data_IF_590560583998
#
_entry.id   IF_590560583998
#
_cell.length_a   1.000
_cell.length_b   1.000
_cell.length_c   1.000
_cell.angle_alpha   90.00
_cell.angle_beta   90.00
_cell.angle_gamma   90.00
#
_symmetry.space_group_name_H-M   'P 1'
#
loop_
_entity.id
_entity.type
_entity.pdbx_description
1 polymer ?
#
# COMPACT_ATOMS: atom_id res chain seq x y z
N UNK A 1 -16.82 -20.80 -7.11
CA UNK A 1 -18.13 -19.90 -6.69
C UNK A 1 -18.96 -20.11 -5.47
N UNK A 2 -18.76 -21.01 -4.83
CA UNK A 2 -19.31 -21.15 -3.68
C UNK A 2 -18.49 -20.04 -2.66
N UNK A 3 -17.30 -20.03 -2.84
CA UNK A 3 -16.44 -19.18 -2.15
C UNK A 3 -17.05 -17.88 -1.63
N UNK A 4 -17.15 -17.22 -3.16
CA UNK A 4 -17.52 -16.19 -3.42
C UNK A 4 -18.78 -15.95 -2.52
N UNK A 5 -19.93 -16.81 -2.61
CA UNK A 5 -20.90 -16.76 -2.15
C UNK A 5 -21.12 -16.39 -0.67
N UNK A 6 -20.28 -17.21 0.51
CA UNK A 6 -20.26 -17.60 1.47
C UNK A 6 -19.26 -15.82 1.82
N UNK A 7 -18.87 -15.60 0.97
CA UNK A 7 -18.02 -13.96 1.56
C UNK A 7 -19.64 -12.75 1.48
N UNK A 8 -20.46 -12.63 0.35
CA UNK A 8 -21.36 -12.35 0.74
C UNK A 8 -22.15 -12.44 1.84
N UNK A 9 -22.73 -13.87 1.75
CA UNK A 9 -23.44 -14.49 2.95
C UNK A 9 -23.36 -13.57 4.41
N UNK A 10 -21.28 -13.82 4.17
CA UNK A 10 -21.10 -13.18 5.79
C UNK A 10 -20.81 -11.32 5.70
N UNK A 11 -21.05 -10.87 4.48
CA UNK A 11 -21.61 -9.10 4.07
C UNK A 11 -22.79 -9.08 5.04
N UNK A 12 -23.28 -9.65 4.79
CA UNK A 12 -24.72 -10.03 5.25
C UNK A 12 -25.20 -10.13 6.84
N UNK A 13 -24.22 -10.98 7.49
CA UNK A 13 -24.41 -10.77 9.03
C UNK A 13 -23.76 -9.99 9.16
N UNK A 14 -22.49 -9.16 8.84
CA UNK A 14 -21.81 -8.23 8.81
C UNK A 14 -22.89 -6.90 9.03
N UNK A 15 -23.79 -6.49 7.69
CA UNK A 15 -24.80 -5.28 8.27
C UNK A 15 -25.63 -5.60 8.83
N UNK A 16 -26.32 -7.18 9.45
CA UNK A 16 -27.02 -7.12 10.47
C UNK A 16 -26.40 -6.89 11.95
N UNK A 17 -24.72 -7.72 11.89
CA UNK A 17 -24.42 -7.18 13.24
C UNK A 17 -23.78 -5.03 13.46
N UNK A 18 -23.51 -5.13 12.40
CA UNK A 18 -23.50 -3.47 12.83
C UNK A 18 -25.14 -2.57 12.77
N UNK A 19 -26.63 -3.79 12.83
CA UNK A 19 -27.44 -2.74 12.83
C UNK A 19 -27.76 -1.86 11.74
N UNK A 20 -27.07 -1.97 10.87
CA UNK A 20 -27.56 -1.26 9.94
C UNK A 20 -28.65 -1.31 8.83
N UNK A 21 -29.55 -0.85 9.28
CA UNK A 21 -31.27 -1.09 8.70
C UNK A 21 -30.99 -0.33 7.51
N UNK A 22 -31.29 -1.23 6.43
CA UNK A 22 -31.48 -0.70 4.70
C UNK A 22 -30.22 0.14 4.47
N UNK A 23 -29.39 -0.50 4.84
CA UNK A 23 -27.94 -0.04 4.54
C UNK A 23 -27.53 0.20 2.78
N UNK A 24 -27.09 1.47 2.96
CA UNK A 24 -26.20 2.02 1.04
C UNK A 24 -25.12 1.23 1.49
N UNK A 25 -24.89 0.21 0.31
CA UNK A 25 -23.79 -0.45 0.53
C UNK A 25 -22.88 -0.19 -1.38
N UNK A 26 -22.00 0.01 -1.62
CA UNK A 26 -21.06 -0.31 -2.59
C UNK A 26 -20.32 -1.64 -2.38
N UNK A 27 -20.35 -2.34 -3.90
CA UNK A 27 -19.72 -3.55 -4.34
C UNK A 27 -18.98 -3.62 -5.44
N UNK A 28 -17.78 -3.23 -5.37
CA UNK A 28 -16.77 -2.67 -6.09
C UNK A 28 -15.81 -4.31 -6.49
N UNK A 29 -15.93 -4.23 -8.01
CA UNK A 29 -15.70 -5.58 -9.23
C UNK A 29 -16.93 -6.75 -8.92
N UNK A 30 -18.38 -6.42 -8.28
CA UNK A 30 -19.25 -7.21 -8.38
C UNK A 30 -19.94 -8.21 -9.06
N UNK A 31 -18.44 -8.15 -10.24
CA UNK A 31 -18.63 -9.38 -11.38
C UNK A 31 -20.38 -9.17 -12.24
N UNK A 32 -20.65 -10.47 -11.73
CA UNK A 32 -21.96 -10.71 -12.57
C UNK A 32 -23.50 -10.53 -11.85
N UNK A 33 -22.54 -9.93 -10.22
CA UNK A 33 -23.94 -9.12 -9.61
C UNK A 33 -24.67 -10.37 -8.43
N UNK A 34 -24.42 -11.38 -8.39
CA UNK A 34 -25.28 -11.79 -8.00
C UNK A 34 -24.49 -11.60 -5.72
N UNK A 35 -23.52 -11.34 -5.99
CA UNK A 35 -23.17 -10.78 -4.95
C UNK A 35 -23.93 -9.77 -4.09
N UNK A 36 -24.17 -8.69 -4.92
CA UNK A 36 -25.26 -7.59 -5.06
C UNK A 36 -26.54 -7.97 -4.38
N UNK A 37 -27.11 -8.85 -5.10
CA UNK A 37 -28.51 -9.49 -5.01
C UNK A 37 -28.27 -9.83 -3.90
N UNK A 38 -27.27 -10.71 -3.25
CA UNK A 38 -27.26 -11.52 -1.85
C UNK A 38 -27.42 -10.09 -0.73
N UNK A 39 -26.66 -9.46 -0.69
CA UNK A 39 -26.87 -8.48 0.27
C UNK A 39 -28.41 -7.58 0.15
N UNK A 40 -28.67 -7.53 -1.04
CA UNK A 40 -30.15 -6.67 -1.21
C UNK A 40 -31.25 -7.40 -0.53
N UNK A 41 -31.04 -8.57 -1.10
CA UNK A 41 -32.09 -9.43 -0.33
C UNK A 41 -32.39 -10.17 0.80
N UNK A 42 -30.83 -10.56 1.37
CA UNK A 42 -30.50 -11.03 2.42
C UNK A 42 -30.98 -10.17 3.33
N UNK A 43 -30.32 -8.63 3.41
CA UNK A 43 -30.21 -7.74 4.15
C UNK A 43 -31.04 -6.41 4.19
N UNK A 44 -31.87 -6.83 3.02
CA UNK A 44 -32.55 -5.37 2.61
C UNK A 44 -31.58 -3.99 1.94
N UNK A 45 -30.26 -4.47 1.96
CA UNK A 45 -29.06 -3.33 1.55
C UNK A 45 -29.62 -2.34 0.04
N UNK A 46 -29.50 -1.21 -0.04
CA UNK A 46 -29.54 -0.58 -1.48
C UNK A 46 -27.84 -0.80 -1.48
N UNK A 47 -27.55 -1.97 -2.92
CA UNK A 47 -26.44 -1.55 -3.41
C UNK A 47 -26.51 -1.33 -4.44
N UNK A 48 -25.23 -0.75 -5.06
CA UNK A 48 -24.75 -0.33 -5.72
C UNK A 48 -23.04 -1.34 -6.50
N UNK A 49 -23.56 -1.63 -7.56
CA UNK A 49 -22.29 -3.09 -8.31
C UNK A 49 -22.13 -2.37 -8.72
N UNK A 50 -20.42 -2.59 -8.95
CA UNK A 50 -19.79 -1.79 -9.73
C UNK A 50 -18.57 -2.39 -10.65
N UNK A 51 -18.58 -2.93 -11.84
CA UNK A 51 -17.66 -3.72 -12.50
C UNK A 51 -16.94 -3.15 -13.76
N UNK A 52 -15.78 -3.41 -14.03
CA UNK A 52 -15.23 -2.78 -15.98
C UNK A 52 -15.69 -3.33 -16.94
N UNK A 53 -16.56 -4.70 -16.32
CA UNK A 53 -16.44 -5.93 -17.61
C UNK A 53 -18.23 -5.67 -17.91
N UNK A 54 -17.98 -4.83 -18.96
CA UNK A 54 -19.55 -4.39 -19.33
C UNK A 54 -20.18 -5.41 -19.51
N UNK A 55 -20.04 -6.33 -20.08
CA UNK A 55 -20.96 -7.78 -20.74
C UNK A 55 -21.25 -8.44 -18.84
N UNK A 56 -20.48 -8.19 -18.19
CA UNK A 56 -20.93 -9.11 -16.35
C UNK A 56 -21.97 -7.95 -15.71
N UNK A 57 -22.12 -6.60 -16.12
CA UNK A 57 -22.68 -5.66 -15.60
C UNK A 57 -24.52 -6.05 -16.60
N UNK A 58 -24.14 -6.46 -17.71
CA UNK A 58 -25.50 -6.77 -18.86
C UNK A 58 -25.98 -7.51 -18.09
N UNK A 59 -24.96 -8.95 -17.85
CA UNK A 59 -25.41 -10.27 -16.73
C UNK A 59 -26.11 -10.09 -15.79
N UNK A 60 -25.42 -8.59 -15.13
CA UNK A 60 -26.11 -8.52 -13.82
C UNK A 60 -27.40 -7.73 -13.72
N UNK A 61 -27.95 -6.58 -14.75
CA UNK A 61 -28.67 -6.27 -14.77
C UNK A 61 -29.93 -7.43 -15.23
N UNK A 62 -29.69 -8.09 -16.09
CA UNK A 62 -30.69 -9.32 -16.41
C UNK A 62 -30.88 -10.28 -15.42
N UNK A 63 -30.33 -10.48 -14.57
CA UNK A 63 -30.38 -11.81 -13.79
C UNK A 63 -30.04 -11.41 -12.20
N UNK A 64 -29.73 -10.41 -11.66
CA UNK A 64 -29.41 -10.27 -10.54
C UNK A 64 -30.27 -8.76 -10.07
N UNK A 65 -30.85 -8.25 -10.65
CA UNK A 65 -31.84 -7.15 -10.92
C UNK A 65 -32.55 -7.42 -8.79
N UNK A 66 -32.82 -6.76 -7.85
CA UNK A 66 -33.79 -6.30 -7.33
C UNK A 66 -34.29 -4.70 -7.23
N UNK A 67 -35.59 -4.71 -6.75
CA UNK A 67 -35.49 -3.18 -6.12
C UNK A 67 -34.82 -1.89 -5.32
N UNK A 68 -33.69 -2.54 -4.73
CA UNK A 68 -32.53 -2.30 -3.67
C UNK A 68 -31.46 -2.68 -5.09
N UNK A 69 -30.78 -2.86 -6.00
CA UNK A 69 -29.82 -3.38 -6.44
C UNK A 69 -29.50 -1.84 -8.13
N UNK A 70 -28.97 -1.65 -8.37
CA UNK A 70 -28.20 -0.79 -9.34
C UNK A 70 -26.68 -0.98 -9.54
N UNK A 71 -26.56 -1.17 -11.21
CA UNK A 71 -25.63 -1.59 -11.33
C UNK A 71 -24.68 -0.32 -12.09
N UNK A 72 -23.58 -0.25 -12.37
CA UNK A 72 -22.76 0.31 -13.17
C UNK A 72 -21.08 0.27 -13.79
N UNK A 73 -21.08 0.44 -14.83
CA UNK A 73 -20.24 -0.21 -15.45
C UNK A 73 -19.04 0.91 -15.39
N UNK A 74 -18.15 0.46 -14.58
CA UNK A 74 -17.05 1.48 -14.71
C UNK A 74 -15.50 0.70 -13.76
N UNK A 75 -14.08 1.33 -14.21
CA UNK A 75 -13.22 0.87 -13.92
C UNK A 75 -12.86 1.39 -12.08
N UNK A 76 -11.99 1.04 -11.89
CA UNK A 76 -11.78 1.48 -10.04
C UNK A 76 -10.98 2.65 -9.93
N UNK A 77 -10.18 2.93 -11.08
CA UNK A 77 -9.86 4.32 -11.82
C UNK A 77 -10.68 5.52 -11.76
N UNK A 78 -11.59 5.11 -12.77
CA UNK A 78 -12.51 6.00 -13.13
C UNK A 78 -13.62 6.56 -12.71
N UNK A 79 -14.14 5.14 -11.49
CA UNK A 79 -15.42 5.74 -10.76
C UNK A 79 -15.12 6.82 -10.00
N UNK A 80 -16.61 7.93 -10.17
CA UNK A 80 -16.45 8.46 -8.79
C UNK A 80 -17.81 7.68 -7.75
N UNK A 81 -17.51 7.44 -6.47
CA UNK A 81 -17.96 6.42 -5.70
C UNK A 81 -19.03 8.00 -5.03
N UNK A 82 -20.36 7.49 -4.83
CA UNK A 82 -21.28 8.31 -4.55
C UNK A 82 -21.15 8.31 -2.50
N UNK A 83 -20.99 9.47 -1.75
CA UNK A 83 -20.55 9.47 -0.38
C UNK A 83 -21.50 9.41 0.34
N UNK A 84 -21.28 9.15 1.25
CA UNK A 84 -22.12 8.91 2.59
C UNK A 84 -22.59 7.39 2.61
N UNK A 85 -22.19 6.06 2.19
CA UNK A 85 -22.45 5.06 2.30
C UNK A 85 -22.18 4.25 3.39
N UNK A 86 -22.89 3.33 3.87
CA UNK A 86 -22.63 3.03 5.37
C UNK A 86 -21.79 1.73 5.24
N UNK A 87 -21.49 0.75 3.85
CA UNK A 87 -20.36 -0.33 3.94
C UNK A 87 -19.87 0.17 2.69
N UNK A 88 -18.78 -0.26 2.46
CA UNK A 88 -17.84 -0.69 0.93
C UNK A 88 -17.60 -2.16 1.08
N UNK A 89 -18.01 -2.57 -0.25
CA UNK A 89 -17.58 -4.39 -0.33
C UNK A 89 -16.07 -4.67 -1.32
N UNK A 90 -15.36 -5.07 -1.36
CA UNK A 90 -14.28 -5.22 -2.24
C UNK A 90 -13.67 -6.46 -1.81
N UNK A 91 -14.39 -7.27 -2.43
CA UNK A 91 -13.41 -9.07 -2.45
C UNK A 91 -13.08 -9.29 -3.79
N UNK A 92 -12.00 -10.12 -3.28
CA UNK A 92 -11.01 -11.08 -4.69
C UNK A 92 -11.07 -9.59 -5.40
N UNK A 93 -10.31 -8.61 -5.25
CA UNK A 93 -10.30 -7.34 -5.98
C UNK A 93 -8.87 -6.77 -6.28
N UNK A 94 -8.44 -6.54 -4.75
CA UNK A 94 -7.27 -5.95 -4.85
C UNK A 94 -5.87 -6.91 -5.31
N UNK A 95 -5.65 -7.92 -5.04
CA UNK A 95 -4.79 -8.56 -6.25
C UNK A 95 -4.68 -8.22 -7.48
N UNK A 96 -6.20 -8.32 -7.93
CA UNK A 96 -5.57 -7.61 -9.56
C UNK A 96 -5.60 -6.09 -9.75
N UNK A 97 -5.07 -5.39 -8.70
CA UNK A 97 -4.73 -4.11 -8.87
C UNK A 97 -3.34 -3.56 -8.63
N UNK A 98 -2.61 -2.94 -9.49
CA UNK A 98 -1.32 -2.74 -8.89
C UNK A 98 -1.37 -1.79 -7.76
N UNK A 99 0.18 -2.09 -6.75
CA UNK A 99 -0.67 -1.36 -5.76
C UNK A 99 -0.58 0.23 -5.44
N UNK A 100 -0.23 0.86 -6.92
CA UNK A 100 -0.81 2.24 -6.79
C UNK A 100 -2.70 2.56 -7.05
N UNK A 101 -3.38 1.65 -7.70
CA UNK A 101 -4.32 1.77 -8.26
C UNK A 101 -4.90 1.13 -7.06
N UNK A 102 -4.93 0.14 -5.89
CA UNK A 102 -5.12 -0.49 -5.46
C UNK A 102 -5.54 0.79 -3.92
N UNK A 103 -4.37 1.39 -3.67
CA UNK A 103 -4.12 2.60 -2.64
C UNK A 103 -5.53 3.62 -3.48
N UNK A 104 -5.19 3.68 -4.66
CA UNK A 104 -6.39 5.06 -5.07
C UNK A 104 -7.77 4.35 -5.07
N UNK A 105 -8.10 3.18 -5.26
CA UNK A 105 -9.63 2.38 -5.12
C UNK A 105 -9.62 2.52 -3.40
N UNK A 106 -8.92 2.17 -2.25
CA UNK A 106 -9.05 2.12 -1.20
C UNK A 106 -9.49 3.53 -0.75
N UNK A 107 -8.65 4.77 -1.03
CA UNK A 107 -8.99 6.15 -0.24
C UNK A 107 -9.78 6.46 -1.08
N UNK A 108 -10.63 6.35 -2.45
CA UNK A 108 -11.90 6.45 -2.92
C UNK A 108 -12.63 6.00 -1.55
N UNK A 109 -12.93 4.40 -1.85
CA UNK A 109 -14.00 3.55 -0.63
C UNK A 109 -13.80 4.52 0.40
N UNK A 110 -12.69 4.61 1.27
CA UNK A 110 -12.61 5.72 2.71
C UNK A 110 -13.52 6.86 2.86
N UNK A 111 -13.35 7.83 1.40
CA UNK A 111 -14.35 9.24 1.54
C UNK A 111 -15.68 8.56 1.13
N UNK A 112 -15.81 7.51 0.67
CA UNK A 112 -17.18 7.22 0.61
C UNK A 112 -17.97 6.82 1.43
N UNK A 113 -17.51 5.58 2.48
CA UNK A 113 -17.90 4.66 3.02
C UNK A 113 -17.39 4.45 4.80
N UNK A 114 -18.38 4.51 5.36
CA UNK A 114 -18.42 4.34 7.01
C UNK A 114 -17.36 3.20 7.38
N UNK A 115 -17.64 2.39 6.94
CA UNK A 115 -16.95 0.54 6.60
C UNK A 115 -16.85 -0.07 5.37
N UNK A 116 -15.49 -0.86 5.38
CA UNK A 116 -15.28 -1.63 4.57
C UNK A 116 -14.87 -3.07 4.83
N UNK A 117 -15.71 -3.78 4.34
CA UNK A 117 -15.02 -5.26 4.03
C UNK A 117 -14.46 -5.68 2.78
N UNK A 118 -13.37 -6.23 2.88
CA UNK A 118 -12.21 -6.46 1.89
C UNK A 118 -11.84 -7.80 2.10
N UNK A 119 -11.66 -8.54 0.98
CA UNK A 119 -10.66 -9.60 1.03
C UNK A 119 -9.72 -9.60 0.24
N UNK A 120 -8.74 -10.34 0.08
CA UNK A 120 -7.49 -10.96 -0.75
C UNK A 120 -6.99 -12.45 -0.63
N UNK A 121 -6.51 -12.82 -1.37
CA UNK A 121 -5.92 -14.40 -1.38
C UNK A 121 -4.13 -14.17 -0.29
N UNK A 122 -4.43 -14.88 0.55
CA UNK A 122 -3.79 -15.09 1.75
C UNK A 122 -2.09 -15.80 1.13
N UNK A 123 -1.20 -15.16 0.82
CA UNK A 123 0.42 -15.70 0.45
C UNK A 123 0.87 -16.61 1.44
N UNK A 124 0.28 -16.43 1.92
CA UNK A 124 0.96 -17.90 3.53
C UNK A 124 0.43 -19.15 3.09
N UNK A 125 -0.63 -19.17 2.51
CA UNK A 125 -1.18 -20.19 1.89
C UNK A 125 -1.50 -20.49 0.56
N UNK A 126 -1.40 -19.74 0.45
CA UNK A 126 -1.67 -19.70 -1.17
C UNK A 126 -0.57 -18.73 -1.93
N UNK A 127 1.35 -19.49 -1.99
CA UNK A 127 2.24 -18.41 -2.50
C UNK A 127 1.68 -17.91 -3.81
N UNK A 128 1.51 -16.85 -4.48
CA UNK A 128 1.83 -16.27 -5.62
C UNK A 128 2.95 -16.85 -6.39
N UNK A 129 1.94 -16.97 -7.53
CA UNK A 129 3.30 -17.64 -8.98
C UNK A 129 2.66 -17.71 -10.20
N UNK A 130 2.30 -18.55 -11.12
CA UNK A 130 2.42 -18.90 -12.46
C UNK A 130 1.04 -19.07 -12.64
N UNK A 131 0.90 -19.80 -11.73
CA UNK A 131 -0.57 -19.91 -11.71
C UNK A 131 -2.12 -19.11 -11.69
N UNK A 132 -1.24 -17.80 -11.67
CA UNK A 132 -2.18 -16.51 -11.10
C UNK A 132 -2.16 -15.65 -11.95
N UNK A 133 -2.28 -15.57 -13.08
CA UNK A 133 -1.81 -14.97 -14.67
C UNK A 133 -2.51 -13.55 -14.68
N UNK A 134 -3.70 -13.37 -13.64
CA UNK A 134 -4.12 -11.93 -13.78
C UNK A 134 -4.45 -11.39 -12.32
N UNK A 135 -3.70 -12.48 -11.17
CA UNK A 135 -3.07 -11.21 -10.58
C UNK A 135 -1.67 -10.57 -10.59
N UNK A 136 -1.52 -9.44 -10.05
CA UNK A 136 -0.29 -9.15 -9.23
C UNK A 136 -0.03 -9.50 -8.46
N UNK A 137 -0.46 -9.73 -7.25
CA UNK A 137 0.26 -10.15 -6.00
C UNK A 137 -0.73 -11.06 -5.18
N UNK A 138 -0.33 -11.46 -4.05
CA UNK A 138 -0.87 -12.22 -2.96
C UNK A 138 -0.37 -11.42 -1.67
N UNK A 139 -1.45 -11.67 -0.80
CA UNK A 139 -0.87 -10.75 0.34
C UNK A 139 -0.63 -11.57 1.95
N UNK A 140 0.18 -11.07 2.45
CA UNK A 140 0.24 -11.42 3.98
C UNK A 140 -0.31 -10.78 4.39
N UNK A 141 -1.07 -11.50 5.89
CA UNK A 141 -1.61 -10.28 6.68
C UNK A 141 -1.44 -8.83 7.13
N UNK A 142 0.03 -8.78 7.21
CA UNK A 142 0.94 -7.78 7.74
C UNK A 142 1.02 -6.80 6.39
N UNK A 143 1.26 -7.46 4.78
CA UNK A 143 1.12 -6.54 3.92
C UNK A 143 -0.26 -5.76 3.30
N UNK A 144 -1.06 -6.62 3.70
CA UNK A 144 -3.12 -6.35 3.85
C UNK A 144 -2.92 -5.27 4.46
N UNK A 145 -2.72 -5.27 5.75
CA UNK A 145 -3.25 -4.48 6.85
C UNK A 145 -2.13 -2.69 6.50
N UNK A 146 -0.81 -2.71 6.20
CA UNK A 146 0.14 -2.03 5.71
C UNK A 146 -0.91 -1.11 4.70
N UNK A 147 -1.12 -2.15 3.43
CA UNK A 147 -1.56 -1.54 2.31
C UNK A 147 -2.92 -0.68 2.87
N UNK A 148 -4.24 -0.98 4.03
CA UNK A 148 -5.23 -0.71 4.43
C UNK A 148 -4.71 0.27 5.11
N UNK A 149 -4.03 0.36 6.14
CA UNK A 149 -3.45 1.88 7.04
C UNK A 149 -3.55 2.90 5.80
N UNK A 150 -2.45 2.68 5.10
CA UNK A 150 -1.51 3.62 3.99
C UNK A 150 -2.72 4.60 3.31
N UNK A 151 -3.89 3.77 3.24
CA UNK A 151 -5.05 4.36 2.48
C UNK A 151 -6.15 5.29 3.58
N UNK A 152 -5.33 4.89 4.73
CA UNK A 152 -6.26 5.95 5.72
C UNK A 152 -7.93 4.82 6.35
N UNK A 153 -7.57 3.44 6.49
CA UNK A 153 -8.59 2.00 6.87
C UNK A 153 -7.54 1.58 7.97
N UNK A 154 -8.41 1.42 8.97
CA UNK A 154 -8.06 0.52 10.48
C UNK A 154 -8.63 -0.63 10.37
N UNK A 155 -7.86 -1.74 10.59
CA UNK A 155 -8.62 -3.02 10.29
C UNK A 155 -8.92 -2.84 11.93
N UNK A 156 -10.37 -3.11 11.93
CA UNK A 156 -11.20 -3.58 13.16
C UNK A 156 -11.60 -4.95 13.57
N UNK A 157 -11.46 -5.78 12.66
CA UNK A 157 -11.55 -7.30 12.91
C UNK A 157 -11.13 -8.07 11.46
N UNK A 158 -10.31 -9.16 12.41
CA UNK A 158 -9.71 -9.88 10.98
C UNK A 158 -10.78 -11.05 11.11
N UNK A 159 -11.40 -11.97 9.68
CA UNK A 159 -11.29 -13.02 9.27
C UNK A 159 -10.60 -13.96 8.64
N UNK A 160 -11.39 -15.17 7.92
CA UNK A 160 -10.53 -16.09 7.45
C UNK A 160 -11.60 -17.06 6.73
N UNK A 161 -11.49 -17.14 5.52
CA UNK A 161 -11.65 -18.57 4.91
C UNK A 161 -10.81 -19.26 4.15
N UNK A 162 -10.94 -20.67 5.19
CA UNK A 162 -10.29 -21.73 4.93
C UNK A 162 -10.30 -22.35 3.89
N UNK A 163 -11.00 -22.28 2.79
CA UNK A 163 -11.17 -22.94 1.38
C UNK A 163 -12.25 -22.85 0.76
N UNK A 164 -12.68 -23.11 -0.72
CA UNK A 164 -13.51 -22.68 -1.49
C UNK A 164 -14.97 -23.06 -1.22
N UNK A 165 -15.20 -23.90 -0.24
CA UNK A 165 -16.29 -24.39 0.76
C UNK A 165 -16.82 -24.39 1.97
N UNK A 166 -15.68 -23.19 2.67
CA UNK A 166 -15.79 -23.11 3.63
C UNK A 166 -16.52 -21.33 4.44
N UNK A 167 -17.03 -21.59 5.10
CA UNK A 167 -17.64 -20.01 5.43
C UNK A 167 -16.72 -18.65 6.15
N UNK A 168 -17.08 -18.03 5.66
CA UNK A 168 -16.26 -16.93 6.54
C UNK A 168 -15.95 -17.28 7.93
N UNK A 169 -15.42 -17.00 8.80
CA UNK A 169 -15.10 -17.37 10.29
C UNK A 169 -14.00 -16.23 10.51
N UNK A 170 -14.39 -16.28 12.24
CA UNK A 170 -13.40 -15.48 13.03
C UNK A 170 -11.74 -16.07 12.90
N UNK A 171 -10.76 -15.38 12.81
CA UNK A 171 -9.69 -15.12 12.08
C UNK A 171 -8.50 -16.56 12.23
N UNK A 172 -9.04 -17.50 11.46
CA UNK A 172 -8.22 -19.01 11.31
C UNK A 172 -7.13 -18.92 9.96
N UNK A 173 -5.90 -19.34 10.28
CA UNK A 173 -5.27 -19.65 9.16
C UNK A 173 -6.30 -20.08 8.00
N UNK A 174 -6.18 -19.50 6.60
CA UNK A 174 -6.65 -19.61 5.80
C UNK A 174 -6.47 -18.87 4.67
N UNK A 175 -7.05 -19.61 3.25
CA UNK A 175 -6.72 -19.57 1.90
C UNK A 175 -7.08 -17.63 1.48
N UNK A 176 -8.07 -17.34 1.90
CA UNK A 176 -8.50 -16.06 1.62
C UNK A 176 -8.70 -15.39 3.53
N UNK A 177 -7.99 -14.04 3.12
CA UNK A 177 -7.53 -13.20 4.23
C UNK A 177 -9.23 -12.45 4.15
N UNK A 178 -9.97 -12.06 5.07
CA UNK A 178 -11.03 -11.38 5.27
C UNK A 178 -11.10 -10.03 6.00
N UNK A 179 -11.15 -9.00 5.99
CA UNK A 179 -11.15 -7.81 7.18
C UNK A 179 -12.27 -6.88 7.39
N UNK A 180 -12.87 -6.98 8.07
CA UNK A 180 -13.64 -5.44 8.35
C UNK A 180 -12.76 -4.11 9.29
N UNK A 181 -13.13 -3.24 7.78
CA UNK A 181 -11.88 -1.47 8.56
C UNK A 181 -12.99 -0.73 8.77
N UNK A 182 -12.47 0.16 9.67
CA UNK A 182 -12.85 1.63 9.86
C UNK A 182 -12.25 2.43 9.35
N UNK A 183 -12.79 3.71 9.34
CA UNK A 183 -11.83 5.13 8.65
C UNK A 183 -10.73 5.30 10.19
N UNK A 184 -9.61 5.47 9.48
CA UNK A 184 -9.25 5.90 10.30
C UNK A 184 -9.12 7.63 11.25
N UNK A 185 -9.00 7.95 12.28
CA UNK A 185 -9.19 9.09 13.35
C UNK A 185 -8.81 10.37 12.32
N UNK A 186 -9.68 11.45 12.29
CA UNK A 186 -8.91 12.91 11.20
C UNK A 186 -7.70 13.35 11.81
N UNK A 187 -7.26 13.03 13.15
CA UNK A 187 -6.32 13.43 13.29
C UNK A 187 -4.69 12.20 12.89
N UNK A 188 -5.11 11.45 12.53
CA UNK A 188 -4.28 10.47 11.88
C UNK A 188 -4.60 10.42 10.34
N UNK A 189 -5.57 11.28 9.57
CA UNK A 189 -5.74 11.71 8.61
C UNK A 189 -4.45 11.48 7.56
N UNK A 190 -4.41 10.53 6.52
CA UNK A 190 -3.95 10.82 5.33
C UNK A 190 -3.91 12.27 4.82
N UNK A 191 -2.97 13.33 5.25
CA UNK A 191 -3.47 14.62 4.79
C UNK A 191 -3.28 14.28 3.29
N UNK A 192 -4.47 14.74 2.71
CA UNK A 192 -4.70 14.21 1.36
C UNK A 192 -4.11 15.98 0.91
N UNK A 193 -3.98 16.81 1.77
CA UNK A 193 -2.90 17.94 1.67
C UNK A 193 -1.05 17.29 1.46
N UNK A 194 -0.75 16.15 1.72
CA UNK A 194 0.43 15.68 1.26
C UNK A 194 -0.15 14.58 0.13
N UNK A 195 -0.94 15.43 -0.92
CA UNK A 195 -0.40 14.98 -2.55
C UNK A 195 1.18 15.42 -2.65
N UNK A 196 1.85 14.47 -2.57
CA UNK A 196 3.14 14.91 -2.53
C UNK A 196 3.63 16.02 -3.72
N UNK A 197 4.08 17.00 -3.18
CA UNK A 197 4.44 18.04 -3.91
C UNK A 197 5.00 17.29 -5.67
N UNK A 198 3.93 18.02 -6.56
CA UNK A 198 4.62 17.88 -7.59
C UNK A 198 5.92 18.67 -7.72
N UNK A 199 6.97 18.35 -7.49
CA UNK A 199 8.06 18.76 -7.81
C UNK A 199 8.46 19.50 -8.98
N UNK A 200 8.42 20.84 -9.55
CA UNK A 200 8.36 21.09 -10.74
C UNK A 200 9.93 21.25 -11.37
N UNK A 201 9.98 20.58 -12.11
CA UNK A 201 11.68 20.88 -12.26
C UNK A 201 11.89 22.10 -13.63
N UNK A 202 11.31 22.76 -13.68
CA UNK A 202 11.81 23.38 -14.54
C UNK A 202 11.96 25.31 -14.33
N UNK A 203 11.60 25.73 -13.35
CA UNK A 203 12.07 26.94 -13.08
C UNK A 203 11.35 27.58 -11.61
N UNK A 204 11.75 27.02 -10.82
CA UNK A 204 12.06 27.35 -9.05
C UNK A 204 13.27 27.44 -8.62
N UNK A 205 12.91 27.19 -7.19
CA UNK A 205 13.58 26.74 -5.89
C UNK A 205 13.68 24.90 -6.81
N UNK A 206 15.36 24.49 -6.48
CA UNK A 206 15.88 22.98 -6.27
C UNK A 206 14.89 22.38 -6.23
N UNK A 207 14.73 20.98 -6.78
CA UNK A 207 13.69 20.24 -6.08
C UNK A 207 14.42 19.82 -4.34
N UNK A 208 15.36 19.69 -4.17
CA UNK A 208 15.83 19.56 -2.63
C UNK A 208 15.21 20.64 -2.15
N UNK A 209 15.39 22.24 -2.24
CA UNK A 209 14.78 23.13 -1.63
C UNK A 209 12.87 23.19 -1.37
N UNK A 210 12.62 22.79 -2.74
CA UNK A 210 11.21 22.26 -2.69
C UNK A 210 10.66 21.30 -1.20
N UNK A 211 11.36 20.26 -1.30
CA UNK A 211 11.56 19.11 -0.33
C UNK A 211 11.62 19.34 0.86
N UNK A 212 13.00 20.28 0.91
CA UNK A 212 13.06 20.83 2.23
C UNK A 212 11.78 21.52 3.09
N UNK A 213 11.22 22.67 2.23
CA UNK A 213 9.79 23.31 2.34
C UNK A 213 8.71 22.82 2.51
N UNK A 214 8.69 21.31 2.11
CA UNK A 214 7.26 20.92 1.90
C UNK A 214 7.35 19.35 3.20
N UNK A 215 8.31 19.17 3.79
CA UNK A 215 8.46 18.34 4.60
C UNK A 215 9.29 19.01 5.77
N UNK A 216 8.89 18.86 7.00
CA UNK A 216 9.05 19.31 8.11
C UNK A 216 10.37 18.71 8.70
N UNK A 217 11.40 18.80 9.68
CA UNK A 217 12.17 17.87 10.33
C UNK A 217 11.39 17.25 11.64
N UNK A 218 11.23 15.76 11.17
CA UNK A 218 10.48 15.02 11.67
C UNK A 218 11.76 14.68 12.67
N UNK A 219 11.08 14.29 13.99
CA UNK A 219 11.60 14.59 15.82
C UNK A 219 12.09 13.02 15.62
N UNK A 220 11.57 11.88 15.26
CA UNK A 220 11.92 10.11 15.49
C UNK A 220 12.25 9.76 14.09
N UNK A 221 13.05 9.34 13.67
CA UNK A 221 13.33 8.82 12.27
C UNK A 221 13.42 7.13 12.11
N UNK A 222 12.71 6.41 11.86
CA UNK A 222 13.24 4.78 11.47
C UNK A 222 13.54 4.71 10.33
N UNK A 223 14.91 4.46 10.01
CA UNK A 223 15.38 4.25 9.01
C UNK A 223 15.79 2.66 8.70
N UNK A 224 14.92 1.95 7.43
CA UNK A 224 14.65 0.63 7.39
C UNK A 224 15.16 -0.02 5.85
N UNK A 225 16.16 -1.00 5.93
CA UNK A 225 16.72 -1.93 5.46
C UNK A 225 16.02 -3.24 5.29
N UNK A 226 16.90 -4.33 4.54
CA UNK A 226 16.31 -5.59 4.19
C UNK A 226 16.91 -6.27 4.88
N UNK A 227 18.09 -6.61 6.20
CA UNK A 227 18.40 -6.92 6.61
C UNK A 227 17.78 -7.93 7.82
N UNK A 228 17.72 -9.14 8.80
CA UNK A 228 16.95 -9.33 9.80
C UNK A 228 16.84 -8.81 10.67
N UNK A 229 17.38 -7.38 11.30
CA UNK A 229 16.70 -7.22 12.32
C UNK A 229 15.62 -5.90 11.68
N UNK A 230 15.47 -6.12 10.50
CA UNK A 230 14.14 -5.28 10.09
C UNK A 230 12.65 -6.22 10.63
N UNK A 231 12.83 -7.72 11.37
CA UNK A 231 12.15 -7.77 12.06
C UNK A 231 11.46 -6.99 13.39
N UNK A 232 12.62 -6.84 14.12
CA UNK A 232 12.85 -6.32 15.36
C UNK A 232 11.37 -4.70 14.94
N UNK A 233 12.03 -4.35 13.99
CA UNK A 233 10.68 -3.15 13.79
C UNK A 233 9.16 -3.39 13.48
N UNK A 234 9.16 -4.42 12.58
CA UNK A 234 7.51 -5.20 12.70
C UNK A 234 6.84 -5.17 14.12
N UNK A 235 8.35 -6.07 14.69
CA UNK A 235 7.43 -6.70 16.35
C UNK A 235 7.46 -5.01 16.80
N UNK A 236 8.00 -4.20 16.93
CA UNK A 236 8.06 -3.06 18.10
C UNK A 236 6.37 -2.33 17.43
N UNK A 237 6.64 -2.56 15.79
CA UNK A 237 5.54 -1.42 15.86
C UNK A 237 3.98 -2.10 15.59
N UNK A 238 4.11 -3.64 15.67
CA UNK A 238 2.76 -4.09 15.88
C UNK A 238 2.28 -4.10 17.18
N UNK A 239 3.09 -4.20 18.18
CA UNK A 239 2.89 -4.29 19.75
C UNK A 239 2.45 -2.61 20.32
N UNK A 240 3.16 -1.71 19.33
CA UNK A 240 2.87 -0.22 19.58
C UNK A 240 1.23 0.23 18.84
N UNK A 241 0.67 -0.34 18.21
CA UNK A 241 -0.21 0.00 17.10
C UNK A 241 -0.53 0.64 16.48
N UNK A 242 1.63 0.74 15.12
CA UNK A 242 1.32 1.13 14.19
C UNK A 242 3.03 2.01 14.31
N UNK A 243 3.34 2.13 13.05
CA UNK A 243 4.47 2.77 12.83
C UNK A 243 4.50 4.64 13.39
N UNK A 244 3.36 4.80 13.10
CA UNK A 244 3.41 6.23 14.19
C UNK A 244 3.39 6.26 15.83
N UNK A 245 2.72 5.40 16.27
CA UNK A 245 3.28 5.04 17.66
C UNK A 245 4.58 5.17 18.15
N UNK A 246 5.42 4.70 16.79
CA UNK A 246 6.57 4.35 17.48
C UNK A 246 7.61 5.84 17.33
N UNK A 247 7.56 6.15 15.70
CA UNK A 247 8.26 6.97 14.78
C UNK A 247 7.67 7.94 14.47
N UNK A 248 8.34 9.05 13.65
CA UNK A 248 7.17 10.31 12.84
C UNK A 248 7.46 9.73 11.97
N UNK A 249 8.80 9.34 11.23
CA UNK A 249 8.68 9.28 9.90
C UNK A 249 9.59 7.71 9.60
N UNK A 250 9.48 6.96 8.76
CA UNK A 250 9.76 5.77 8.00
C UNK A 250 10.72 5.85 6.66
N UNK A 251 12.51 5.66 6.65
CA UNK A 251 13.23 5.97 5.60
C UNK A 251 13.28 4.40 5.23
N UNK A 252 13.06 4.24 3.48
CA UNK A 252 13.53 2.87 3.02
C UNK A 252 14.72 3.15 2.18
N UNK A 253 15.37 1.59 2.61
CA UNK A 253 16.88 1.94 1.85
C UNK A 253 16.87 1.12 0.56
N UNK A 254 16.79 1.64 -0.79
CA UNK A 254 16.63 0.72 -1.76
C UNK A 254 15.31 0.22 -2.01
N UNK A 255 15.49 -1.36 -2.24
CA UNK A 255 13.94 -2.15 -2.28
C UNK A 255 13.27 -1.80 -0.93
N UNK A 256 13.67 -1.85 0.04
CA UNK A 256 12.68 -2.08 1.55
C UNK A 256 11.50 -1.21 0.89
N UNK A 257 11.62 -0.11 0.04
CA UNK A 257 10.54 0.85 0.12
C UNK A 257 9.60 0.15 -1.01
N UNK A 258 9.81 -1.09 -2.04
CA UNK A 258 8.55 -1.45 -2.56
C UNK A 258 7.96 -2.24 -1.80
N UNK A 259 8.45 -2.76 -0.70
CA UNK A 259 7.59 -3.70 0.19
C UNK A 259 7.32 -3.05 1.45
N UNK A 260 7.41 -2.13 2.39
CA UNK A 260 7.03 -1.15 2.92
C UNK A 260 6.52 0.25 2.83
N UNK A 261 5.88 0.90 2.73
CA UNK A 261 5.46 2.43 2.69
C UNK A 261 6.52 3.00 4.05
N UNK A 262 7.43 3.50 3.35
CA UNK A 262 8.22 4.41 3.92
C UNK A 262 7.97 5.90 2.99
N UNK A 263 7.83 6.66 3.83
CA UNK A 263 7.78 8.27 3.81
C UNK A 263 9.40 9.02 3.25
N UNK A 264 10.25 8.55 3.19
CA UNK A 264 11.04 8.77 2.48
C UNK A 264 11.69 7.76 1.85
N UNK A 265 12.31 7.89 0.65
CA UNK A 265 13.49 6.91 0.13
C UNK A 265 14.60 6.78 -0.11
N UNK A 266 15.71 6.66 0.37
CA UNK A 266 17.35 6.17 -0.21
C UNK A 266 17.52 5.35 -1.15
N UNK A 267 18.08 6.07 -2.11
CA UNK A 267 18.64 4.83 -3.40
C UNK A 267 19.82 6.12 -3.99
N UNK A 268 20.90 5.70 -3.19
CA UNK A 268 22.05 6.68 -3.68
C UNK A 268 22.79 6.13 -4.83
N UNK A 269 22.18 4.63 -5.35
CA UNK A 269 22.90 4.38 -6.73
C UNK A 269 22.37 5.06 -8.13
N UNK A 270 23.30 5.49 -9.06
CA UNK A 270 22.74 6.05 -10.14
C UNK A 270 21.79 5.37 -10.80
N UNK A 271 20.43 5.43 -11.40
CA UNK A 271 19.71 4.99 -11.94
C UNK A 271 20.01 4.36 -13.79
N UNK A 272 20.47 4.98 -13.90
CA UNK A 272 21.64 4.90 -15.73
C UNK A 272 22.46 3.49 -15.68
N UNK A 273 23.24 3.64 -14.21
CA UNK A 273 23.96 1.80 -14.12
C UNK A 273 23.23 1.25 -14.18
N UNK A 274 22.03 1.47 -13.16
CA UNK A 274 20.96 0.14 -13.08
C UNK A 274 19.96 0.24 -14.07
N UNK A 275 19.82 0.68 -14.83
CA UNK A 275 18.93 0.77 -16.23
C UNK A 275 19.97 -0.31 -17.21
N UNK A 276 21.26 -0.05 -17.63
CA UNK A 276 22.26 -0.86 -18.15
C UNK A 276 22.39 -2.18 -17.57
N UNK A 277 22.73 -2.84 -16.46
CA UNK A 277 22.32 -3.73 -15.79
C UNK A 277 20.96 -4.66 -16.10
N UNK A 278 19.68 -3.50 -15.64
CA UNK A 278 18.61 -4.44 -15.66
C UNK A 278 18.08 -4.50 -17.36
N UNK A 279 18.80 -3.82 -18.49
CA UNK A 279 19.02 -4.38 -19.81
C UNK A 279 19.24 -5.69 -20.08
N UNK A 280 20.43 -5.96 -19.31
CA UNK A 280 21.23 -6.99 -19.53
C UNK A 280 20.41 -8.27 -18.78
N UNK A 281 19.49 -7.90 -17.89
CA UNK A 281 18.99 -9.12 -16.61
C UNK A 281 17.28 -8.99 -16.78
N UNK A 282 16.77 -8.43 -17.80
CA UNK A 282 15.30 -7.96 -16.86
C UNK A 282 14.69 -8.56 -16.25
N UNK A 283 14.68 -9.47 -15.73
CA UNK A 283 14.07 -10.48 -14.57
C UNK A 283 14.63 -10.17 -13.46
N UNK A 284 15.42 -9.10 -13.36
CA UNK A 284 16.54 -9.09 -11.93
C UNK A 284 15.84 -8.24 -11.18
N UNK A 285 15.65 -8.46 -9.82
CA UNK A 285 15.12 -7.24 -9.05
C UNK A 285 15.22 -5.65 -8.98
N UNK A 286 17.02 -5.55 -9.98
CA UNK A 286 17.19 -4.44 -10.57
C UNK A 286 16.04 -3.94 -11.21
N UNK A 287 15.83 -4.62 -12.47
CA UNK A 287 14.92 -4.10 -13.57
C UNK A 287 12.99 -3.96 -12.67
N UNK A 288 13.19 -4.83 -11.72
CA UNK A 288 11.82 -4.66 -10.90
C UNK A 288 11.62 -3.28 -9.98
N UNK A 289 12.85 -3.02 -9.55
CA UNK A 289 12.97 -1.80 -8.50
C UNK A 289 13.07 -0.66 -9.54
N UNK A 290 13.44 -0.62 -10.23
CA UNK A 290 13.65 0.45 -11.58
C UNK A 290 12.48 0.97 -12.19
N UNK A 291 11.10 -0.16 -12.38
CA UNK A 291 10.04 -0.16 -12.43
C UNK A 291 9.53 0.67 -11.21
N UNK A 292 9.42 0.34 -10.23
CA UNK A 292 8.56 0.78 -9.43
C UNK A 292 9.91 1.83 -9.30
N UNK A 293 10.50 2.55 -9.18
CA UNK A 293 11.03 4.13 -9.25
C UNK A 293 10.54 5.16 -10.03
N UNK A 294 10.72 4.55 -11.40
CA UNK A 294 9.16 5.00 -12.63
C UNK A 294 8.25 6.20 -11.81
N UNK A 295 7.15 4.90 -11.45
CA UNK A 295 6.31 5.42 -10.98
C UNK A 295 5.80 5.90 -9.59
N UNK A 296 6.94 5.97 -8.67
CA UNK A 296 7.12 6.66 -7.00
C UNK A 296 7.49 7.84 -6.99
N UNK A 297 5.91 8.15 -5.93
CA UNK A 297 6.36 9.77 -6.41
C UNK A 297 6.83 10.68 -5.57
N UNK A 298 8.01 9.78 -4.88
CA UNK A 298 9.00 10.72 -4.30
C UNK A 298 8.35 11.17 -2.48
N UNK A 299 9.50 11.36 -2.35
CA UNK A 299 10.65 11.78 -2.46
C UNK A 299 11.73 10.36 -2.67
N UNK A 300 12.58 10.54 -3.39
CA UNK A 300 13.52 9.69 -3.36
C UNK A 300 14.62 9.89 -3.55
N UNK A 301 15.78 9.72 -2.45
CA UNK A 301 16.58 10.47 -2.45
C UNK A 301 17.75 9.85 -2.99
N UNK A 302 18.86 10.45 -3.99
CA UNK A 302 19.58 9.52 -5.22
C UNK A 302 20.81 10.89 -5.09
N UNK A 303 21.48 10.11 -5.96
CA UNK A 303 22.92 10.57 -6.08
C UNK A 303 22.85 11.81 -7.01
N UNK A 304 21.77 11.48 -8.22
CA UNK A 304 21.47 12.70 -9.56
C UNK A 304 20.41 12.08 -10.04
N UNK A 305 19.58 13.33 -9.97
CA UNK A 305 18.28 13.52 -10.74
C UNK A 305 17.79 12.75 -11.74
N UNK A 306 17.06 12.16 -12.75
CA UNK A 306 17.12 12.05 -13.79
C UNK A 306 15.33 12.37 -14.69
N UNK A 307 15.20 12.33 -15.62
CA UNK A 307 14.21 12.93 -16.03
C UNK A 307 13.39 12.26 -16.07
N UNK A 308 13.23 10.76 -16.62
CA UNK A 308 12.14 9.46 -16.20
C UNK A 308 11.90 8.73 -14.79
N UNK A 309 12.14 9.88 -14.10
CA UNK A 309 11.82 9.30 -12.51
C UNK A 309 12.03 10.70 -11.66
N UNK A 310 10.86 10.86 -11.88
CA UNK A 310 10.29 12.38 -11.35
C UNK A 310 10.07 12.49 -10.00
N UNK A 311 10.34 11.17 -9.22
CA UNK A 311 10.18 11.42 -7.67
C UNK A 311 11.80 11.28 -7.13
N UNK A 312 12.66 11.63 -8.24
CA UNK A 312 14.13 11.45 -7.63
C UNK A 312 14.31 12.69 -7.47
N UNK A 313 15.07 12.92 -6.13
CA UNK A 313 15.83 14.38 -5.42
C UNK A 313 16.87 14.21 -5.28
N UNK A 314 18.04 14.98 -5.40
CA UNK A 314 19.18 15.32 -5.50
C UNK A 314 19.94 15.04 -4.16
N UNK A 315 20.74 14.16 -3.44
CA UNK A 315 21.25 14.22 -2.44
C UNK A 315 22.15 15.70 -2.23
N UNK A 316 22.07 16.28 -1.00
CA UNK A 316 22.43 17.48 -0.74
C UNK A 316 24.15 17.37 -0.19
N UNK A 317 24.90 16.60 -0.94
CA UNK A 317 26.36 15.90 -1.14
C UNK A 317 27.28 17.11 -0.42
N UNK A 318 27.31 18.28 -0.96
CA UNK A 318 28.59 19.05 -0.19
C UNK A 318 27.99 19.76 1.31
N UNK A 319 26.78 19.82 1.43
CA UNK A 319 26.45 20.67 2.58
C UNK A 319 26.55 19.54 3.82
N UNK A 320 25.99 18.43 3.47
CA UNK A 320 26.04 17.01 4.88
C UNK A 320 27.61 17.45 4.72
N UNK A 321 28.18 16.82 3.51
CA UNK A 321 29.79 16.47 3.69
C UNK A 321 30.47 18.03 4.76
N UNK A 322 30.17 19.32 4.60
CA UNK A 322 30.56 20.39 5.54
C UNK A 322 30.08 20.53 6.64
N UNK A 323 28.70 20.25 6.80
CA UNK A 323 28.21 19.89 7.95
C UNK A 323 28.77 19.09 9.06
N UNK A 324 28.95 17.84 8.54
CA UNK A 324 29.13 16.62 9.14
C UNK A 324 30.88 16.29 9.20
N UNK A 325 31.61 17.77 8.83
CA UNK A 325 33.47 17.33 8.72
C UNK A 325 33.37 15.95 8.27
N UNK A 326 32.81 15.34 7.10
CA UNK A 326 33.23 13.91 6.77
C UNK A 326 33.11 14.07 5.33
N UNK A 327 34.22 12.63 4.47
CA UNK A 327 34.60 13.09 3.16
C UNK A 327 33.79 12.32 2.53
N UNK A 328 33.37 11.32 2.65
CA UNK A 328 32.25 10.16 2.20
C UNK A 328 31.76 9.70 3.17
N UNK A 329 30.98 9.02 2.42
CA UNK A 329 29.96 7.66 2.86
C UNK A 329 29.81 6.75 1.62
N UNK A 330 30.42 5.48 2.47
CA UNK A 330 29.90 4.35 1.68
C UNK A 330 28.78 3.10 1.68
N UNK A 331 27.95 3.85 2.20
CA UNK A 331 26.27 2.91 1.99
C UNK A 331 25.33 3.79 1.95
N UNK A 332 24.43 3.21 1.33
CA UNK A 332 22.77 4.16 1.22
C UNK A 332 22.47 4.36 2.61
N UNK A 333 22.98 3.44 3.53
CA UNK A 333 22.23 3.38 4.75
C UNK A 333 23.02 4.58 5.50
N UNK A 334 24.34 4.95 5.53
CA UNK A 334 25.07 5.79 5.89
C UNK A 334 24.84 7.49 5.57
N UNK A 335 24.44 7.51 3.92
CA UNK A 335 23.97 8.52 3.64
C UNK A 335 22.40 8.86 4.06
N UNK A 336 21.67 8.11 4.58
CA UNK A 336 20.34 8.05 4.79
C UNK A 336 20.58 8.79 6.59
N UNK A 337 21.20 8.32 7.46
CA UNK A 337 21.81 8.99 8.99
C UNK A 337 22.36 9.99 8.73
N UNK A 338 23.51 10.61 7.80
CA UNK A 338 23.81 11.46 7.78
C UNK A 338 22.86 12.54 7.50
N UNK A 339 22.24 12.61 6.63
CA UNK A 339 21.14 13.18 6.20
C UNK A 339 20.10 13.73 7.46
N UNK A 340 19.77 12.32 8.22
CA UNK A 340 18.95 12.87 9.44
C UNK A 340 19.71 13.71 10.42
N UNK A 341 21.00 13.53 10.58
CA UNK A 341 21.81 14.63 11.64
C UNK A 341 21.89 15.37 10.85
N UNK A 342 22.13 15.94 9.44
CA UNK A 342 22.29 16.85 8.90
C UNK A 342 20.88 18.13 9.09
N UNK A 343 19.89 17.44 8.98
CA UNK A 343 18.65 18.43 9.27
C UNK A 343 17.93 18.57 10.56
N UNK A 344 18.96 18.06 11.83
CA UNK A 344 18.21 18.31 13.02
C UNK A 344 17.41 17.01 13.35
N UNK A 345 17.42 15.49 12.90
CA UNK A 345 16.83 14.61 13.59
C UNK A 345 16.65 14.44 14.91
N UNK A 346 16.06 14.08 15.96
CA UNK A 346 16.65 13.97 17.25
C UNK A 346 16.61 12.93 17.84
N UNK A 347 15.80 11.54 17.18
CA UNK A 347 16.38 10.51 17.58
C UNK A 347 16.11 9.37 15.84
N UNK A 348 16.96 8.87 15.84
CA UNK A 348 17.30 7.78 14.94
C UNK A 348 17.32 6.40 15.40
N UNK A 349 16.49 6.10 14.69
CA UNK A 349 16.24 3.99 14.48
C UNK A 349 16.88 3.50 13.33
N UNK A 350 17.76 2.40 13.47
CA UNK A 350 18.36 1.95 11.96
C UNK A 350 17.88 0.20 12.29
N UNK A 351 17.13 -0.30 11.53
CA UNK A 351 16.80 -1.40 11.46
C UNK A 351 17.15 -2.20 9.77
N UNK A 352 17.33 -3.38 9.76
CA UNK A 352 17.71 -4.11 8.50
C UNK A 352 18.75 -3.89 7.73
N UNK A 353 20.15 -2.97 8.35
CA UNK A 353 21.24 -2.54 7.85
C UNK A 353 22.02 -3.09 8.40
N UNK A 354 22.24 -4.65 8.40
CA UNK A 354 23.07 -5.71 9.52
C UNK A 354 23.81 -6.02 8.64
N UNK A 355 24.35 -5.56 7.37
CA UNK A 355 25.24 -6.49 6.84
C UNK A 355 25.75 -7.47 6.29
N UNK A 356 24.83 -8.77 6.78
CA UNK A 356 24.83 -10.17 6.48
C UNK A 356 24.74 -10.39 5.00
N UNK A 357 26.21 -10.03 4.75
CA UNK A 357 26.16 -10.50 3.72
C UNK A 357 26.84 -12.44 3.02
N UNK A 358 26.31 -12.77 1.75
CA UNK A 358 27.04 -14.33 2.42
C UNK A 358 28.61 -14.20 2.53
N UNK A 359 29.09 -12.96 1.70
CA UNK A 359 30.45 -13.15 1.59
C UNK A 359 31.15 -12.34 2.72
N UNK A 360 32.64 -11.89 3.24
CA UNK A 360 33.44 -11.23 3.98
C UNK A 360 33.55 -10.50 3.55
N UNK A 361 34.38 -10.37 1.93
CA UNK A 361 34.49 -9.00 1.55
C UNK A 361 33.47 -7.97 0.98
N UNK A 362 32.14 -8.28 0.76
CA UNK A 362 30.78 -7.24 0.61
C UNK A 362 30.62 -7.11 1.96
N UNK A 363 30.71 -8.03 3.27
CA UNK A 363 30.28 -7.58 4.19
C UNK A 363 31.49 -6.25 4.56
N UNK A 364 32.32 -6.50 4.55
CA UNK A 364 33.64 -5.42 4.67
C UNK A 364 33.51 -3.92 4.16
N UNK A 365 32.87 -4.00 2.79
CA UNK A 365 32.53 -2.93 2.05
C UNK A 365 31.39 -2.27 2.35
N UNK A 366 30.05 -2.52 3.15
CA UNK A 366 29.28 -2.54 3.59
C UNK A 366 29.37 -1.59 4.98
N UNK A 367 30.21 -1.99 6.02
CA UNK A 367 30.62 -1.44 7.12
C UNK A 367 31.38 -0.30 6.84
#
# INVERSE_FOLDING_TARGET
RRDHVARYEFAVQQIEHLGLDSARVIDIACGVGYGSWIMATGAGARVLGIDAFGPAIDYARQHWSARTTQYLCATAQEVELPTEQDLAVCFETIEHLTDQDATILLRKLRRSAKVLLASVPNEDEMPFGEGYAFHHRHYTSNQFEALLNSAGWKVEAWFGQRDDKAPVTDWAVGRTIVVRCVPLPDDQKDSEDLAWPVINMHDGPTAYEQMVEAFPVPEHVAILGLGPSLEQYLDITKRLGGKHAYCTETWGINAVAGTLLCDRVFHMDDVRIQEVRAAAAPESNIARMLQWLKVHPGPIITSREHPDYPGLVAFPLEEVLNNLGQAYFNSTAAYAVAYAIHIGVKHISVFGCDYTYPDAHDAEKGR
#
